data_IF_863276047680
#
_entry.id   IF_863276047680
#
_cell.length_a   1.000
_cell.length_b   1.000
_cell.length_c   1.000
_cell.angle_alpha   90.00
_cell.angle_beta   90.00
_cell.angle_gamma   90.00
#
_symmetry.space_group_name_H-M   'P 1'
#
loop_
_entity.id
_entity.type
_entity.pdbx_description
1 polymer ?
#
# COMPACT_ATOMS: atom_id res chain seq x y z
N UNK A 1 48.60 -3.77 0.30
CA UNK A 1 46.60 -4.47 0.65
C UNK A 1 45.81 -3.97 1.12
N UNK A 2 44.79 -3.47 0.62
CA UNK A 2 43.61 -2.66 0.92
C UNK A 2 42.66 -3.08 1.69
N UNK A 3 42.21 -3.18 2.78
CA UNK A 3 41.29 -3.87 3.71
C UNK A 3 40.11 -3.02 2.96
N UNK A 4 39.60 -3.81 2.30
CA UNK A 4 37.96 -3.39 1.85
C UNK A 4 36.63 -3.57 3.23
N UNK A 5 36.28 -2.23 3.53
CA UNK A 5 35.52 -2.03 4.74
C UNK A 5 34.05 -2.75 4.38
N UNK A 6 33.37 -3.66 5.38
CA UNK A 6 32.64 -4.45 5.22
C UNK A 6 31.30 -3.53 4.65
N UNK A 7 30.72 -2.99 4.09
CA UNK A 7 29.96 -2.36 3.54
C UNK A 7 28.69 -2.94 4.04
N UNK A 8 28.38 -2.24 5.41
CA UNK A 8 27.21 -2.38 6.65
C UNK A 8 26.06 -1.81 6.18
N UNK A 9 25.31 -2.86 5.58
CA UNK A 9 23.95 -2.46 4.88
C UNK A 9 23.23 -1.75 6.25
N UNK A 10 21.92 -0.80 6.40
CA UNK A 10 21.93 -0.32 7.31
C UNK A 10 20.74 -1.40 7.89
N UNK A 11 21.19 -0.94 9.11
CA UNK A 11 19.73 -2.19 10.11
C UNK A 11 18.20 -2.15 9.05
N UNK A 12 17.54 -3.04 9.48
CA UNK A 12 16.04 -3.05 9.23
C UNK A 12 15.46 -2.06 9.99
N UNK A 13 14.15 -1.35 9.70
CA UNK A 13 13.57 -0.67 9.99
C UNK A 13 12.31 -1.52 10.41
N UNK A 14 11.74 -1.58 11.58
CA UNK A 14 10.97 -2.38 12.25
C UNK A 14 9.45 -1.33 12.96
N UNK A 15 8.50 -2.01 12.44
CA UNK A 15 7.20 -1.11 13.44
C UNK A 15 7.12 -1.40 14.65
N UNK A 16 6.91 -0.36 15.15
CA UNK A 16 6.99 -0.28 16.78
C UNK A 16 5.72 -0.25 16.94
N UNK A 17 5.07 -1.36 17.81
CA UNK A 17 3.66 -1.67 18.05
C UNK A 17 3.56 -0.47 19.15
N UNK A 18 4.72 -0.24 20.17
CA UNK A 18 3.79 -0.02 21.08
C UNK A 18 3.60 1.83 21.13
N UNK A 19 3.83 2.07 19.66
CA UNK A 19 3.64 3.61 19.21
C UNK A 19 2.09 3.77 18.60
N UNK A 20 1.90 2.85 18.27
CA UNK A 20 0.86 2.18 17.09
C UNK A 20 -0.69 2.58 18.61
N UNK A 21 -1.58 3.28 17.42
CA UNK A 21 -3.22 3.36 18.32
C UNK A 21 -3.93 2.54 18.17
N UNK A 22 -4.83 2.47 19.50
CA UNK A 22 -5.42 1.00 19.30
C UNK A 22 -6.07 0.82 17.95
N UNK A 23 -6.77 1.40 17.21
CA UNK A 23 -7.41 1.46 16.47
C UNK A 23 -6.84 0.80 15.13
N UNK A 24 -5.61 1.36 14.82
CA UNK A 24 -4.01 1.04 13.90
C UNK A 24 -3.87 -0.15 14.51
N UNK A 25 -3.84 -0.67 15.89
CA UNK A 25 -3.54 -2.33 16.27
C UNK A 25 -4.64 -3.34 16.24
N UNK A 26 -5.71 -3.12 16.06
CA UNK A 26 -7.16 -3.51 15.59
C UNK A 26 -6.92 -4.18 14.06
N UNK A 27 -6.81 -3.21 13.44
CA UNK A 27 -6.88 -3.05 12.35
C UNK A 27 -5.36 -4.12 11.81
N UNK A 28 -4.79 -4.15 12.33
CA UNK A 28 -2.74 -4.44 11.95
C UNK A 28 -3.10 -6.14 12.06
N UNK A 29 -3.71 -6.10 13.41
CA UNK A 29 -3.24 -7.13 14.43
C UNK A 29 -4.67 -8.46 14.17
N UNK A 30 -6.23 -7.71 13.96
CA UNK A 30 -7.63 -8.18 14.40
C UNK A 30 -7.55 -7.68 16.03
N UNK A 31 -9.23 -7.60 16.09
CA UNK A 31 -9.29 -7.44 17.35
C UNK A 31 -9.09 -8.35 18.47
N UNK A 32 -9.45 -9.56 18.45
CA UNK A 32 -8.76 -10.36 19.59
C UNK A 32 -7.21 -10.44 19.94
N UNK A 33 -6.62 -10.24 18.88
CA UNK A 33 -4.86 -10.35 18.97
C UNK A 33 -4.49 -9.02 19.81
N UNK A 34 -5.31 -7.90 18.81
CA UNK A 34 -4.79 -6.45 19.70
C UNK A 34 -5.32 -6.54 21.17
N UNK A 35 -6.30 -6.86 21.43
CA UNK A 35 -6.72 -7.35 23.01
C UNK A 35 -6.01 -7.73 23.65
N UNK A 36 -5.12 -8.88 23.00
CA UNK A 36 -4.28 -9.58 24.61
C UNK A 36 -3.03 -8.53 24.91
N UNK A 37 -2.47 -8.23 23.84
CA UNK A 37 -1.34 -7.50 23.37
C UNK A 37 -1.37 -6.15 24.39
N UNK A 38 -2.91 -5.63 24.36
CA UNK A 38 -3.14 -4.34 25.26
C UNK A 38 -1.98 -4.15 26.30
N UNK A 39 -1.86 -4.91 27.37
CA UNK A 39 -1.59 -4.77 28.85
C UNK A 39 0.02 -4.77 28.34
N UNK A 40 0.95 -5.96 27.41
CA UNK A 40 2.53 -5.49 27.61
C UNK A 40 2.66 -4.12 26.63
N UNK A 41 1.90 -3.20 25.59
CA UNK A 41 1.82 -2.21 24.75
C UNK A 41 1.82 -1.00 25.56
N UNK A 42 0.70 -1.12 26.62
CA UNK A 42 0.87 -0.07 27.46
C UNK A 42 1.77 0.13 28.40
N UNK A 43 2.24 -1.11 29.02
CA UNK A 43 3.85 -0.85 30.05
C UNK A 43 4.60 -0.60 29.03
N UNK A 44 4.71 -0.88 28.53
CA UNK A 44 5.91 -0.79 27.10
C UNK A 44 5.34 0.91 26.56
N UNK A 45 4.66 1.24 26.70
CA UNK A 45 4.66 3.00 26.60
C UNK A 45 4.94 3.58 27.49
N UNK A 46 4.51 3.17 29.13
CA UNK A 46 5.11 4.25 30.59
C UNK A 46 6.26 3.79 30.32
N UNK A 47 7.07 2.83 30.25
CA UNK A 47 8.44 2.69 30.48
C UNK A 47 9.60 3.33 29.00
N UNK A 48 8.91 3.93 28.31
CA UNK A 48 8.98 4.34 26.96
C UNK A 48 9.95 3.35 26.07
N UNK A 49 9.77 2.17 26.13
CA UNK A 49 10.19 0.80 25.31
C UNK A 49 9.10 1.09 23.95
N UNK A 50 10.25 0.32 23.16
CA UNK A 50 9.86 -0.27 21.79
C UNK A 50 9.12 -1.48 21.64
N UNK A 51 8.48 -1.99 20.97
CA UNK A 51 7.66 -3.29 21.34
C UNK A 51 7.95 -3.54 19.36
N UNK A 52 9.23 -4.22 18.98
CA UNK A 52 9.04 -4.93 17.88
C UNK A 52 8.10 -5.64 17.20
N UNK A 53 7.63 -5.00 15.66
CA UNK A 53 6.67 -5.78 15.25
C UNK A 53 7.03 -6.32 13.94
N UNK A 54 6.47 -6.40 12.59
CA UNK A 54 7.32 -6.58 11.45
C UNK A 54 8.04 -5.86 10.63
N UNK A 55 9.11 -6.38 10.03
CA UNK A 55 10.09 -5.61 9.18
C UNK A 55 9.52 -4.89 8.48
N UNK A 56 10.01 -3.37 8.15
CA UNK A 56 9.36 -2.55 7.32
C UNK A 56 10.37 -2.20 6.18
N UNK A 57 10.23 -2.42 4.50
CA UNK A 57 11.13 -2.27 3.77
C UNK A 57 11.35 -0.70 3.67
N UNK A 58 12.52 -0.21 3.28
CA UNK A 58 12.76 0.71 3.17
C UNK A 58 12.68 1.58 1.82
N UNK A 59 12.96 0.29 0.59
CA UNK A 59 12.33 0.35 -0.60
C UNK A 59 11.20 -0.16 -0.91
N UNK A 60 10.42 -0.56 -1.84
CA UNK A 60 9.44 -1.73 -2.23
C UNK A 60 9.84 -2.06 -3.67
N UNK A 61 10.34 -3.38 -3.38
CA UNK A 61 10.65 -3.78 -4.31
C UNK A 61 9.20 -4.91 -5.46
N UNK A 62 9.19 -4.81 -6.52
CA UNK A 62 8.04 -4.84 -7.73
C UNK A 62 8.56 -6.42 -8.65
N UNK A 63 8.65 -7.29 -8.10
CA UNK A 63 9.06 -8.18 -8.97
C UNK A 63 8.07 -8.64 -9.39
N UNK A 64 8.15 -8.38 -10.93
CA UNK A 64 7.59 -9.45 -12.04
C UNK A 64 7.00 -10.64 -12.07
N UNK A 65 6.03 -11.03 -11.97
CA UNK A 65 5.65 -12.48 -12.20
C UNK A 65 4.98 -12.87 -14.15
N UNK A 66 5.23 -14.10 -14.10
CA UNK A 66 4.68 -14.99 -15.57
C UNK A 66 3.13 -14.66 -15.50
N UNK A 67 3.15 -14.51 -16.62
CA UNK A 67 0.91 -14.48 -16.65
C UNK A 67 1.25 -15.64 -16.60
N UNK A 68 -0.17 -16.24 -15.64
CA UNK A 68 -0.89 -17.28 -15.49
C UNK A 68 -2.13 -17.22 -14.93
N UNK A 69 -3.03 -18.31 -15.03
CA UNK A 69 -4.35 -18.03 -14.33
C UNK A 69 -3.84 -17.58 -12.23
N UNK A 70 -4.61 -16.64 -12.37
CA UNK A 70 -3.93 -16.52 -10.76
C UNK A 70 -5.27 -16.97 -9.94
N UNK A 71 -5.09 -16.88 -8.89
CA UNK A 71 -6.20 -17.20 -7.63
C UNK A 71 -6.16 -18.96 -7.31
N UNK A 72 -5.80 -18.90 -6.22
CA UNK A 72 -5.52 -20.57 -5.67
C UNK A 72 -6.85 -20.97 -5.28
N UNK A 73 -7.97 -20.57 -5.52
CA UNK A 73 -9.30 -21.22 -5.54
C UNK A 73 -10.22 -20.62 -6.93
N UNK A 74 -11.07 -21.51 -7.15
CA UNK A 74 -11.65 -21.32 -8.18
C UNK A 74 -12.36 -20.16 -8.63
N UNK A 75 -13.02 -19.62 -7.62
CA UNK A 75 -14.07 -18.09 -7.01
C UNK A 75 -13.33 -17.22 -7.18
N UNK A 76 -11.95 -17.08 -6.52
CA UNK A 76 -10.91 -16.08 -6.44
C UNK A 76 -10.44 -15.75 -7.86
N UNK A 77 -10.19 -16.81 -8.51
CA UNK A 77 -9.58 -17.21 -10.13
C UNK A 77 -11.00 -16.55 -11.03
N UNK A 78 -12.12 -16.52 -10.78
CA UNK A 78 -13.32 -15.89 -11.21
C UNK A 78 -13.03 -14.58 -11.06
N UNK A 79 -12.75 -13.92 -10.01
CA UNK A 79 -13.24 -12.57 -9.40
C UNK A 79 -12.11 -11.67 -9.80
N UNK A 80 -10.71 -12.19 -9.55
CA UNK A 80 -9.31 -11.55 -10.54
C UNK A 80 -9.61 -11.06 -12.04
N UNK A 81 -10.08 -12.37 -12.62
CA UNK A 81 -10.51 -12.77 -13.98
C UNK A 81 -11.53 -11.23 -14.55
N UNK A 82 -12.80 -11.33 -13.56
CA UNK A 82 -13.90 -10.29 -13.77
C UNK A 82 -13.07 -8.78 -13.53
N UNK A 83 -12.63 -8.41 -12.34
CA UNK A 83 -11.85 -7.37 -12.18
C UNK A 83 -10.94 -6.62 -13.29
N UNK A 84 -10.01 -7.79 -13.34
CA UNK A 84 -9.11 -7.87 -14.68
C UNK A 84 -9.64 -6.97 -15.94
N UNK A 85 -10.74 -7.81 -16.68
CA UNK A 85 -11.77 -7.63 -17.80
C UNK A 85 -12.83 -6.18 -17.21
N UNK A 86 -13.10 -6.00 -16.41
CA UNK A 86 -13.39 -4.91 -16.07
C UNK A 86 -12.79 -3.25 -15.73
N UNK A 87 -11.61 -3.53 -15.17
CA UNK A 87 -10.54 -2.63 -15.30
C UNK A 87 -10.20 -2.04 -16.86
N UNK A 88 -10.08 -3.51 -17.51
CA UNK A 88 -9.33 -3.11 -18.73
C UNK A 88 -10.33 -2.41 -19.97
N UNK A 89 -11.76 -3.00 -19.90
CA UNK A 89 -12.97 -2.20 -20.38
C UNK A 89 -12.91 -1.01 -19.97
N UNK A 90 -12.89 -0.31 -19.02
CA UNK A 90 -12.68 1.06 -18.19
C UNK A 90 -11.54 1.82 -18.84
N UNK A 91 -10.62 1.48 -19.73
CA UNK A 91 -9.57 1.99 -20.26
C UNK A 91 -8.21 1.99 -19.76
N UNK A 92 -8.21 1.00 -18.58
CA UNK A 92 -7.29 0.85 -17.95
C UNK A 92 -5.82 -0.30 -18.71
N UNK A 93 -4.61 0.27 -18.65
CA UNK A 93 -3.27 -0.38 -19.21
C UNK A 93 -3.13 -1.15 -18.27
N UNK A 94 -3.45 -2.59 -18.33
CA UNK A 94 -2.75 -3.89 -17.52
C UNK A 94 -1.06 -4.36 -17.90
N UNK A 95 -0.79 -3.34 -16.77
CA UNK A 95 0.93 -3.84 -16.63
C UNK A 95 1.39 -4.52 -16.07
N UNK A 96 1.44 -6.26 -16.17
CA UNK A 96 1.01 -7.13 -15.61
C UNK A 96 1.06 -7.46 -13.93
N UNK A 97 1.58 -8.77 -13.61
CA UNK A 97 1.10 -8.93 -12.15
C UNK A 97 2.76 -8.70 -11.39
N UNK A 98 2.64 -7.90 -9.78
CA UNK A 98 4.03 -8.17 -9.83
C UNK A 98 3.49 -8.91 -8.11
N UNK A 99 4.87 -9.23 -7.49
CA UNK A 99 5.21 -9.73 -6.23
C UNK A 99 5.79 -8.68 -5.21
N UNK A 100 4.56 -8.10 -4.44
CA UNK A 100 5.14 -6.91 -3.48
C UNK A 100 4.28 -7.45 -2.70
N UNK A 101 4.60 -7.64 -1.53
CA UNK A 101 3.79 -8.02 -0.09
C UNK A 101 3.56 -6.08 0.83
N UNK A 102 2.07 -6.61 0.97
CA UNK A 102 1.57 -5.45 1.79
C UNK A 102 1.56 -5.96 2.86
N UNK A 103 1.16 -7.23 3.28
CA UNK A 103 1.24 -8.04 5.02
C UNK A 103 1.86 -9.25 4.14
N UNK A 104 1.76 -10.22 5.50
CA UNK A 104 1.98 -11.60 5.21
C UNK A 104 1.42 -12.31 4.20
N UNK A 105 0.21 -11.89 4.64
CA UNK A 105 -0.83 -12.82 3.24
C UNK A 105 -1.07 -12.01 2.07
N UNK A 106 -0.94 -10.84 2.16
CA UNK A 106 -1.36 -10.01 0.83
C UNK A 106 -0.13 -9.73 0.03
N UNK A 107 0.49 -10.46 -0.83
CA UNK A 107 1.75 -10.45 -1.50
C UNK A 107 1.52 -10.25 -2.85
N UNK A 108 0.33 -10.42 -4.06
CA UNK A 108 0.24 -10.42 -4.80
C UNK A 108 0.12 -8.88 -5.53
N UNK A 109 -0.12 -8.48 -6.36
CA UNK A 109 -1.13 -7.21 -7.18
C UNK A 109 -1.11 -7.73 -8.49
N UNK A 110 -1.96 -6.83 -9.21
CA UNK A 110 -1.76 -6.70 -10.97
C UNK A 110 -1.82 -4.88 -11.31
N UNK A 111 -0.95 -4.31 -11.83
CA UNK A 111 -1.18 -2.97 -12.21
C UNK A 111 -1.31 -2.62 -13.34
N UNK A 112 -2.23 -1.52 -12.60
CA UNK A 112 -3.24 -0.58 -14.68
C UNK A 112 -2.79 0.81 -13.89
N UNK A 113 -2.67 1.27 -15.26
CA UNK A 113 -2.26 3.06 -15.25
C UNK A 113 -3.52 3.22 -16.06
N UNK A 114 -4.59 4.33 -15.89
CA UNK A 114 -5.35 5.30 -16.12
C UNK A 114 -4.96 6.32 -16.28
N UNK A 115 -4.48 6.50 -17.88
CA UNK A 115 -4.49 8.32 -18.11
C UNK A 115 -5.72 9.10 -17.70
N UNK A 116 -5.01 10.39 -17.05
CA UNK A 116 -3.75 11.00 -17.41
C UNK A 116 -3.23 10.39 -16.37
N UNK A 117 -3.76 9.99 -15.13
CA UNK A 117 -2.60 10.19 -14.17
C UNK A 117 -3.27 9.20 -12.93
N UNK A 118 -3.68 8.28 -12.64
CA UNK A 118 -4.20 7.41 -11.90
C UNK A 118 -3.45 6.16 -12.13
N UNK A 119 -2.77 5.38 -11.24
CA UNK A 119 -1.76 4.30 -10.70
C UNK A 119 -2.82 3.47 -9.98
N UNK A 120 -3.47 2.15 -10.78
CA UNK A 120 -4.12 1.30 -9.44
C UNK A 120 -3.48 -0.34 -9.60
N UNK A 121 -3.64 -0.24 -7.99
CA UNK A 121 -3.06 -1.58 -7.93
C UNK A 121 -4.56 -2.48 -7.86
N UNK A 122 -4.64 -4.26 -8.31
CA UNK A 122 -5.37 -4.95 -8.02
C UNK A 122 -4.94 -5.62 -7.31
N UNK A 123 -5.21 -5.69 -5.52
CA UNK A 123 -4.58 -6.79 -4.90
C UNK A 123 -5.42 -7.84 -4.40
N UNK A 124 -4.94 -9.19 -3.98
CA UNK A 124 -5.07 -10.24 -3.44
C UNK A 124 -4.24 -10.92 -2.63
N UNK A 125 -4.57 -12.16 -1.60
CA UNK A 125 -3.76 -12.95 -1.14
C UNK A 125 -4.21 -14.47 -2.27
N UNK A 126 -3.34 -15.21 -2.24
CA UNK A 126 -3.52 -16.99 -2.98
C UNK A 126 -3.56 -17.51 -1.56
N UNK A 127 -4.00 -17.54 -0.26
CA UNK A 127 -4.35 -17.60 1.17
C UNK A 127 -5.18 -17.40 1.42
N UNK A 128 -6.28 -17.79 0.58
CA UNK A 128 -7.95 -17.33 0.98
C UNK A 128 -8.07 -17.73 2.53
N UNK A 129 -7.59 -18.90 2.90
CA UNK A 129 -7.67 -19.63 4.28
C UNK A 129 -7.61 -18.71 5.02
N UNK A 130 -6.61 -18.41 5.32
CA UNK A 130 -6.06 -17.20 6.36
C UNK A 130 -7.15 -16.21 6.95
N UNK A 131 -7.35 -16.19 7.86
CA UNK A 131 -8.19 -15.70 8.66
C UNK A 131 -8.10 -14.09 8.69
N UNK A 132 -7.23 -13.56 8.42
CA UNK A 132 -6.64 -12.41 7.51
C UNK A 132 -6.53 -12.26 6.53
N UNK A 133 -6.53 -12.88 5.38
CA UNK A 133 -7.34 -12.53 3.70
C UNK A 133 -7.97 -12.06 3.74
N UNK A 134 -7.76 -10.62 3.34
CA UNK A 134 -9.01 -9.73 2.80
C UNK A 134 -9.63 -10.26 1.13
N UNK A 135 -11.23 -10.04 0.91
CA UNK A 135 -11.17 -10.35 -0.82
C UNK A 135 -10.27 -9.21 -1.34
N UNK A 136 -9.85 -9.59 -2.93
CA UNK A 136 -9.18 -8.29 -4.00
C UNK A 136 -10.18 -7.12 -3.57
N UNK A 137 -8.95 -6.63 -3.33
CA UNK A 137 -9.08 -5.42 -3.75
C UNK A 137 -8.75 -3.87 -4.26
N UNK A 138 -9.09 -3.17 -4.67
CA UNK A 138 -8.64 -2.04 -5.27
C UNK A 138 -7.74 -0.76 -4.47
N UNK A 139 -6.69 -0.05 -4.68
CA UNK A 139 -6.02 0.74 -4.41
C UNK A 139 -5.45 1.76 -5.34
N UNK A 140 -6.25 2.97 -5.23
CA UNK A 140 -5.69 3.88 -6.70
C UNK A 140 -4.68 4.78 -5.61
N UNK A 141 -3.90 5.18 -6.67
CA UNK A 141 -3.28 6.60 -6.47
C UNK A 141 -2.52 7.18 -6.91
N UNK A 142 -2.78 8.87 -6.85
CA UNK A 142 -2.38 10.36 -7.70
C UNK A 142 -1.50 10.85 -6.92
N UNK A 143 -0.33 11.19 -7.88
CA UNK A 143 0.58 12.48 -7.23
C UNK A 143 0.49 13.77 -7.57
N UNK A 144 -0.25 14.55 -6.68
CA UNK A 144 -0.42 16.09 -7.30
C UNK A 144 0.92 16.48 -7.68
N UNK A 145 0.68 17.76 -8.81
CA UNK A 145 1.48 18.12 -9.41
C UNK A 145 1.67 18.76 -8.61
N UNK A 146 1.26 20.08 -8.35
CA UNK A 146 1.11 21.31 -7.16
C UNK A 146 0.67 21.06 -5.90
N UNK A 147 1.61 21.57 -5.07
CA UNK A 147 1.14 20.98 -3.43
C UNK A 147 0.61 22.76 -3.07
N UNK A 148 -0.50 22.89 -3.39
CA UNK A 148 -0.81 24.16 -2.63
C UNK A 148 -2.13 24.51 -2.03
N UNK A 149 -2.63 23.27 -1.68
CA UNK A 149 -3.60 22.49 -0.97
C UNK A 149 -2.98 21.45 0.19
N UNK A 150 -1.30 21.59 0.43
CA UNK A 150 -0.64 20.90 1.45
C UNK A 150 -1.14 19.46 0.81
N UNK A 151 -1.51 19.05 -0.02
CA UNK A 151 -1.54 17.59 -0.05
C UNK A 151 -0.63 17.25 -1.41
N UNK A 152 0.21 16.14 -1.15
CA UNK A 152 1.08 15.36 -1.94
C UNK A 152 0.45 14.40 -3.13
N UNK A 153 -0.27 13.88 -2.03
CA UNK A 153 -0.94 12.68 -3.35
C UNK A 153 -2.55 12.01 -2.22
N UNK A 154 -3.14 11.66 -3.78
CA UNK A 154 -4.42 10.77 -2.89
C UNK A 154 -4.84 9.47 -3.19
N UNK A 155 -5.15 9.07 -1.90
CA UNK A 155 -4.96 7.79 -1.88
C UNK A 155 -6.86 7.14 -1.83
N UNK A 156 -7.30 6.54 -2.84
CA UNK A 156 -8.50 5.56 -3.08
C UNK A 156 -8.05 4.53 -2.89
N UNK A 157 -9.45 3.57 -1.76
CA UNK A 157 -9.19 2.28 -1.51
C UNK A 157 -10.82 1.08 -1.39
N UNK A 158 -10.91 0.25 -1.37
CA UNK A 158 -11.97 -0.20 -1.40
C UNK A 158 -12.00 -1.16 -0.02
N UNK A 159 -10.53 -1.01 0.48
CA UNK A 159 -10.10 -1.94 1.83
C UNK A 159 -9.21 -0.67 2.40
N UNK A 160 -9.75 -1.13 3.90
CA UNK A 160 -9.05 -0.46 4.81
C UNK A 160 -7.63 -0.63 5.40
N UNK A 161 -7.16 -1.90 4.55
CA UNK A 161 -5.16 -2.64 4.85
C UNK A 161 -4.65 -1.87 4.46
N UNK A 162 -4.56 -1.03 3.45
CA UNK A 162 -3.30 -0.23 2.73
C UNK A 162 -2.91 0.96 3.60
N UNK A 163 -4.29 1.49 4.42
CA UNK A 163 -4.45 2.64 5.23
C UNK A 163 -3.71 2.55 7.16
N UNK A 164 -3.36 1.21 6.97
CA UNK A 164 -2.66 0.92 8.20
C UNK A 164 -1.08 0.81 7.86
N UNK A 165 -0.18 1.38 8.96
CA UNK A 165 -0.51 2.55 9.76
C UNK A 165 -1.17 3.61 9.08
N UNK A 166 -1.73 4.77 10.27
CA UNK A 166 -2.39 5.96 9.59
C UNK A 166 -1.44 6.88 8.52
N UNK A 167 -2.11 7.02 7.61
CA UNK A 167 -1.07 7.62 6.37
C UNK A 167 -0.53 9.03 6.56
N UNK A 168 0.41 9.44 6.01
CA UNK A 168 0.75 11.21 5.95
C UNK A 168 -0.15 11.66 6.08
N UNK A 169 0.01 13.02 6.85
CA UNK A 169 -0.96 14.01 6.55
C UNK A 169 -0.60 15.33 5.20
N UNK A 170 -0.24 14.59 4.27
CA UNK A 170 0.45 15.19 3.41
C UNK A 170 -0.10 14.24 2.17
N UNK A 171 -1.31 12.67 2.45
CA UNK A 171 -2.04 12.41 1.90
C UNK A 171 -3.40 11.95 1.93
N UNK A 172 -4.07 12.74 1.14
CA UNK A 172 -5.52 12.65 1.58
C UNK A 172 -5.84 10.84 1.09
N UNK A 173 -6.29 10.08 2.20
CA UNK A 173 -6.54 8.97 1.97
C UNK A 173 -7.98 8.35 2.37
N UNK A 174 -8.98 7.91 1.24
CA UNK A 174 -10.55 7.84 1.82
C UNK A 174 -10.41 6.03 1.37
N UNK A 175 -11.73 5.63 2.56
CA UNK A 175 -11.87 4.00 2.16
C UNK A 175 -13.35 4.66 1.66
N UNK A 176 -13.67 3.39 -0.02
CA UNK A 176 -14.76 3.30 -0.40
C UNK A 176 -15.20 1.93 -0.31
N UNK A 177 -16.11 1.88 1.10
CA UNK A 177 -16.67 0.62 0.91
C UNK A 177 -18.42 0.49 0.28
N UNK A 178 -18.14 -0.31 -0.86
CA UNK A 178 -19.08 -0.99 -1.81
C UNK A 178 -19.28 -0.41 -3.10
N UNK A 179 -19.46 -0.60 -4.08
CA UNK A 179 -19.44 -0.31 -5.73
C UNK A 179 -18.38 -1.02 -6.23
N UNK A 180 -18.27 -0.74 -7.62
CA UNK A 180 -17.68 -1.78 -8.29
C UNK A 180 -15.91 -0.79 -8.81
N UNK A 181 -15.41 -1.29 -9.63
CA UNK A 181 -13.80 -0.48 -9.78
C UNK A 181 -14.14 0.99 -10.60
N UNK A 182 -15.39 1.02 -11.31
CA UNK A 182 -15.90 2.51 -11.69
C UNK A 182 -16.43 3.46 -10.34
N UNK A 183 -16.88 2.98 -9.49
CA UNK A 183 -17.18 3.40 -8.46
C UNK A 183 -16.09 4.41 -7.58
N UNK A 184 -15.03 3.53 -7.45
CA UNK A 184 -13.82 3.88 -7.18
C UNK A 184 -12.90 4.97 -7.94
N UNK A 185 -12.93 4.96 -9.10
CA UNK A 185 -12.38 5.52 -9.95
C UNK A 185 -12.73 6.85 -10.14
N UNK A 186 -14.30 6.94 -10.21
CA UNK A 186 -15.19 8.44 -9.94
C UNK A 186 -15.33 8.92 -8.67
N UNK A 187 -15.09 8.11 -7.60
CA UNK A 187 -14.87 8.64 -6.34
C UNK A 187 -13.57 9.40 -6.55
N UNK A 188 -12.29 8.47 -6.73
CA UNK A 188 -11.11 9.00 -6.82
C UNK A 188 -10.59 10.49 -7.50
N UNK A 189 -11.28 10.85 -9.09
CA UNK A 189 -11.15 11.40 -9.42
C UNK A 189 -11.88 12.66 -9.36
N UNK A 190 -12.98 12.56 -8.51
CA UNK A 190 -13.62 13.84 -7.72
C UNK A 190 -12.89 13.77 -6.70
N UNK A 191 -12.35 13.44 -6.08
CA UNK A 191 -11.24 13.48 -4.65
C UNK A 191 -9.73 14.47 -5.05
N UNK A 192 -9.47 14.06 -6.16
CA UNK A 192 -8.03 14.62 -6.92
C UNK A 192 -8.36 16.25 -7.38
N UNK A 193 -9.82 15.85 -8.13
CA UNK A 193 -10.46 17.59 -8.78
C UNK A 193 -10.14 18.59 -7.54
N UNK A 194 -10.42 18.18 -6.14
CA UNK A 194 -10.90 18.93 -4.93
C UNK A 194 -8.93 20.20 -4.66
N UNK A 195 -7.96 18.84 -5.21
CA UNK A 195 -6.66 19.44 -4.57
C UNK A 195 -6.03 19.81 -5.74
N UNK A 196 -6.92 20.12 -7.27
CA UNK A 196 -6.13 20.31 -8.55
C UNK A 196 -5.56 19.14 -9.29
N UNK A 197 -4.13 19.07 -10.12
CA UNK A 197 -4.31 18.32 -11.05
C UNK A 197 -3.15 16.82 -10.53
N UNK A 198 -3.46 15.73 -11.18
CA UNK A 198 -2.60 15.05 -11.18
C UNK A 198 -1.21 14.96 -11.80
N UNK A 199 -0.17 14.56 -11.52
CA UNK A 199 1.29 14.09 -12.51
C UNK A 199 0.82 13.10 -13.48
N UNK A 200 0.96 13.81 -14.93
CA UNK A 200 0.73 12.94 -16.08
C UNK A 200 1.91 11.71 -15.83
N UNK A 201 1.06 10.29 -16.55
CA UNK A 201 1.59 9.16 -16.54
C UNK A 201 1.32 8.90 -17.57
N UNK A 202 2.25 7.77 -18.15
CA UNK A 202 2.39 6.85 -19.12
C UNK A 202 2.54 7.79 -20.94
N UNK A 203 3.20 9.31 -20.39
CA UNK A 203 3.63 9.81 -20.98
C UNK A 203 4.23 9.53 -22.59
N UNK A 204 5.53 8.54 -22.49
CA UNK A 204 6.47 7.74 -22.97
C UNK A 204 6.09 6.83 -23.34
N UNK A 205 6.76 6.02 -24.44
CA UNK A 205 6.00 4.78 -24.48
C UNK A 205 7.29 4.06 -23.82
N UNK A 206 6.85 2.87 -23.42
CA UNK A 206 7.57 2.07 -22.40
C UNK A 206 7.59 2.39 -20.86
N UNK A 207 6.99 3.64 -20.74
CA UNK A 207 7.38 4.00 -19.39
C UNK A 207 6.57 3.55 -18.47
N UNK A 208 5.32 3.68 -18.88
CA UNK A 208 4.04 3.07 -18.07
C UNK A 208 4.54 2.12 -16.69
N UNK A 209 5.24 1.54 -16.90
CA UNK A 209 5.57 0.72 -15.73
C UNK A 209 6.33 1.38 -14.26
N UNK A 210 7.20 2.43 -15.54
CA UNK A 210 8.47 3.17 -14.54
C UNK A 210 7.47 4.36 -13.77
N UNK A 211 6.44 5.11 -14.28
CA UNK A 211 5.72 5.69 -13.96
C UNK A 211 4.57 5.20 -12.94
N UNK A 212 3.83 3.68 -13.40
CA UNK A 212 3.38 3.18 -12.02
C UNK A 212 3.96 3.13 -10.49
N UNK A 213 4.89 2.50 -10.62
CA UNK A 213 6.03 2.31 -9.41
C UNK A 213 6.49 3.87 -8.50
N UNK A 214 6.69 4.83 -9.38
CA UNK A 214 7.15 5.93 -8.96
C UNK A 214 5.69 6.47 -8.20
N UNK A 215 4.79 6.50 -8.35
CA UNK A 215 3.43 6.64 -7.50
C UNK A 215 3.89 6.29 -6.12
N UNK A 216 3.71 4.64 -6.13
CA UNK A 216 3.45 4.10 -5.38
C UNK A 216 5.10 3.99 -4.47
N UNK A 217 6.22 4.21 -5.11
CA UNK A 217 7.42 4.68 -4.14
C UNK A 217 7.34 6.22 -3.43
N UNK A 218 6.92 6.84 -4.05
CA UNK A 218 6.66 8.56 -3.57
C UNK A 218 5.55 8.75 -2.45
N UNK A 219 4.25 7.47 -2.61
CA UNK A 219 3.72 7.66 -1.61
C UNK A 219 3.90 6.62 -0.35
N UNK A 220 4.83 5.55 -0.89
CA UNK A 220 6.02 5.12 0.43
C UNK A 220 6.80 6.16 1.19
N UNK A 221 7.28 7.15 0.72
CA UNK A 221 8.37 8.10 1.58
C UNK A 221 7.50 9.00 2.03
N UNK A 222 6.41 9.40 1.79
CA UNK A 222 5.75 10.29 2.35
C UNK A 222 5.52 9.74 3.93
N UNK A 223 4.84 8.49 3.69
CA UNK A 223 4.56 7.87 5.07
C UNK A 223 5.53 7.01 5.75
N UNK A 224 6.99 6.61 4.90
CA UNK A 224 8.13 6.39 6.19
C UNK A 224 8.52 7.54 6.79
N UNK A 225 8.26 8.86 6.40
CA UNK A 225 8.84 10.22 6.80
C UNK A 225 7.76 10.86 7.82
N UNK A 226 6.58 10.49 7.38
CA UNK A 226 5.52 10.92 9.02
C UNK A 226 5.84 9.80 10.03
N UNK A 227 5.55 8.25 9.55
CA UNK A 227 6.13 7.31 10.69
C UNK A 227 7.18 7.55 11.24
N UNK A 228 8.28 7.98 10.88
CA UNK A 228 9.78 7.90 11.45
C UNK A 228 9.05 9.14 12.12
N UNK A 229 8.65 10.57 12.20
CA UNK A 229 8.46 11.19 12.72
C UNK A 229 7.26 11.03 13.96
N UNK A 230 6.56 10.06 13.74
CA UNK A 230 5.62 9.38 15.25
C UNK A 230 6.31 8.56 15.92
N UNK A 231 7.38 8.24 15.77
CA UNK A 231 8.54 6.87 16.29
C UNK A 231 7.87 5.84 16.37
N UNK A 232 6.77 5.69 15.01
CA UNK A 232 6.75 4.27 14.49
C UNK A 232 7.66 3.31 14.20
N UNK A 233 8.67 3.87 13.54
CA UNK A 233 10.05 2.72 12.91
C UNK A 233 10.50 3.11 13.89
N UNK A 234 11.73 1.96 14.55
CA UNK A 234 12.81 1.57 14.79
C UNK A 234 13.93 1.15 13.91
N UNK A 235 15.05 1.25 14.26
CA UNK A 235 15.97 0.76 13.68
C UNK A 235 16.30 -0.91 14.56
N UNK A 236 16.31 -1.81 13.71
CA UNK A 236 16.99 -3.28 14.67
C UNK A 236 18.70 -3.01 14.87
N UNK A 237 19.29 -2.54 16.08
CA UNK A 237 20.11 -2.33 16.96
C UNK A 237 21.08 -3.26 16.84
#
# INVERSE_FOLDING_TARGET
MSAGEPSSAPAPLRLNLAALTAEELQHLLGEAAAQRRMPELSQARLEGRAVLGDPIAREQEYQAQAERSWGSAPELARQLGALRQELTLMGGTDLGVFYQPLLAEVRHLRAFLFAPDVALALRWSETPESVRAPAPFLLAATLMRDRASGTAAVLSSTSALPFVPTQSEEIDARLYQGGGAQALLDAHRTQVSRHGRGVRLGQAEGHAQADWRKVYTAVRQLNLAAWTRRGLLVQEG
#
